data_IF_955631829884
#
_entry.id   IF_955631829884
#
_cell.length_a   1.000
_cell.length_b   1.000
_cell.length_c   1.000
_cell.angle_alpha   90.00
_cell.angle_beta   90.00
_cell.angle_gamma   90.00
#
_symmetry.space_group_name_H-M   'P 1'
#
loop_
_entity.id
_entity.type
_entity.pdbx_description
1 polymer ?
#
# COMPACT_ATOMS: atom_id res chain seq x y z
N UNK A 1 -14.25 27.87 13.44
CA UNK A 1 -15.42 27.91 12.33
C UNK A 1 -15.44 28.23 10.76
N UNK A 2 -14.02 27.87 10.92
CA UNK A 2 -13.61 28.64 9.01
C UNK A 2 -13.36 26.95 8.61
N UNK A 3 -13.08 26.23 9.42
CA UNK A 3 -12.11 24.95 8.63
C UNK A 3 -12.99 23.69 7.74
N UNK A 4 -14.56 23.75 8.06
CA UNK A 4 -15.95 22.85 7.75
C UNK A 4 -16.06 23.47 6.17
N UNK A 5 -15.62 24.39 5.78
CA UNK A 5 -16.59 25.23 4.15
C UNK A 5 -15.52 24.81 3.03
N UNK A 6 -14.25 24.43 3.12
CA UNK A 6 -13.09 24.48 2.48
C UNK A 6 -12.92 22.80 1.62
N UNK A 7 -13.34 21.84 2.59
CA UNK A 7 -13.54 20.55 2.19
C UNK A 7 -14.34 20.12 0.75
N UNK A 8 -15.84 20.74 1.01
CA UNK A 8 -16.02 20.63 -0.69
C UNK A 8 -15.83 21.33 -1.82
N UNK A 9 -15.42 22.36 -1.55
CA UNK A 9 -15.03 23.39 -2.62
C UNK A 9 -13.74 22.77 -3.32
N UNK A 10 -12.53 22.42 -2.58
CA UNK A 10 -11.38 21.52 -3.18
C UNK A 10 -12.10 20.22 -3.97
N UNK A 11 -12.59 19.51 -3.54
CA UNK A 11 -13.07 18.20 -4.22
C UNK A 11 -14.12 18.57 -5.63
N UNK A 12 -14.68 19.72 -5.81
CA UNK A 12 -15.41 20.83 -7.07
C UNK A 12 -14.16 20.93 -7.50
N UNK A 13 -12.91 21.63 -7.39
CA UNK A 13 -12.44 22.24 -8.13
C UNK A 13 -10.91 21.51 -8.80
N UNK A 14 -10.97 20.07 -8.00
CA UNK A 14 -10.02 18.95 -8.62
C UNK A 14 -10.68 18.13 -9.52
N UNK A 15 -12.07 18.02 -9.80
CA UNK A 15 -12.57 17.35 -10.51
C UNK A 15 -12.66 17.99 -11.60
N UNK A 16 -12.63 19.63 -11.40
CA UNK A 16 -13.12 20.76 -12.81
C UNK A 16 -11.51 20.32 -13.32
N UNK A 17 -10.44 20.35 -12.44
CA UNK A 17 -8.89 20.13 -13.41
C UNK A 17 -8.05 19.37 -13.82
N UNK A 18 -9.41 17.92 -12.98
CA UNK A 18 -9.18 16.55 -14.28
C UNK A 18 -9.87 16.79 -15.48
N UNK A 19 -10.73 17.45 -15.54
CA UNK A 19 -11.71 17.49 -17.12
C UNK A 19 -10.85 18.96 -18.06
N UNK A 20 -9.96 19.47 -17.30
CA UNK A 20 -9.33 20.59 -18.43
C UNK A 20 -8.08 20.20 -19.20
N UNK A 21 -7.01 19.13 -18.22
CA UNK A 21 -5.91 18.69 -18.36
C UNK A 21 -5.67 17.30 -18.32
N UNK A 22 -5.77 16.82 -19.70
CA UNK A 22 -5.26 15.08 -19.66
C UNK A 22 -4.38 14.83 -19.24
N UNK A 23 -4.55 13.49 -18.37
CA UNK A 23 -3.74 12.45 -17.63
C UNK A 23 -3.22 11.53 -18.04
N UNK A 24 -1.84 11.46 -18.88
CA UNK A 24 -0.62 10.51 -18.48
C UNK A 24 -1.19 9.39 -18.10
N UNK A 25 -0.92 8.25 -18.41
CA UNK A 25 -1.19 6.98 -17.60
C UNK A 25 0.41 6.53 -16.85
N UNK A 26 0.25 6.40 -15.86
CA UNK A 26 1.52 6.76 -14.93
C UNK A 26 2.59 5.31 -15.55
N UNK A 27 2.49 4.54 -16.49
CA UNK A 27 3.09 3.40 -16.67
C UNK A 27 3.24 3.77 -18.11
N UNK A 28 2.42 4.67 -18.80
CA UNK A 28 3.07 4.21 -20.21
C UNK A 28 2.87 5.84 -21.34
N UNK A 29 2.68 6.77 -19.98
CA UNK A 29 2.62 7.85 -20.66
C UNK A 29 1.16 8.24 -21.48
N UNK A 30 0.62 7.26 -22.35
CA UNK A 30 -1.01 7.54 -23.00
C UNK A 30 -1.45 8.41 -22.24
N UNK A 31 -2.18 9.33 -22.84
CA UNK A 31 -3.33 10.21 -22.58
C UNK A 31 -4.47 9.73 -21.64
N UNK A 32 -5.00 9.42 -20.95
CA UNK A 32 -6.22 9.18 -20.55
C UNK A 32 -7.33 10.11 -20.49
N UNK A 33 -8.39 9.31 -20.96
CA UNK A 33 -9.70 9.93 -20.65
C UNK A 33 -9.84 10.89 -19.19
N UNK A 34 -10.63 12.19 -19.79
CA UNK A 34 -11.31 12.79 -18.42
C UNK A 34 -11.84 12.26 -17.34
N UNK A 35 -11.17 12.42 -15.87
CA UNK A 35 -11.90 11.21 -15.36
C UNK A 35 -11.38 9.75 -15.03
N UNK A 36 -10.72 9.73 -15.94
CA UNK A 36 -10.23 7.79 -16.23
C UNK A 36 -9.81 7.96 -15.12
N UNK A 37 -10.53 6.79 -14.24
CA UNK A 37 -9.79 5.61 -12.59
C UNK A 37 -9.36 4.28 -13.36
N UNK A 38 -8.63 3.48 -12.58
CA UNK A 38 -7.31 4.07 -12.14
C UNK A 38 -6.46 5.46 -12.74
N UNK A 39 -5.80 5.76 -12.55
CA UNK A 39 -4.60 6.83 -12.92
C UNK A 39 -3.39 6.04 -14.40
N UNK A 40 -4.09 5.07 -14.73
CA UNK A 40 -3.56 3.90 -15.65
C UNK A 40 -4.45 3.32 -16.50
N UNK A 41 -4.02 3.29 -17.69
CA UNK A 41 -4.64 2.64 -18.97
C UNK A 41 -5.13 1.48 -19.01
N UNK A 42 -5.85 0.49 -19.59
CA UNK A 42 -6.53 -0.86 -19.43
C UNK A 42 -5.66 -1.51 -20.14
N UNK A 43 -4.85 -1.18 -21.00
CA UNK A 43 -3.91 -1.99 -21.64
C UNK A 43 -2.61 -2.35 -20.57
N UNK A 44 -2.28 -1.46 -20.10
CA UNK A 44 -1.18 -1.30 -18.59
C UNK A 44 -1.38 -1.97 -17.51
N UNK A 45 -2.58 -2.31 -16.99
CA UNK A 45 -3.59 -2.74 -15.90
C UNK A 45 -3.76 -4.25 -16.60
N UNK A 46 -4.49 -4.27 -17.61
CA UNK A 46 -3.78 -5.97 -17.94
C UNK A 46 -2.73 -6.59 -18.18
N UNK A 47 -1.26 -5.68 -18.92
CA UNK A 47 0.09 -6.24 -19.19
C UNK A 47 0.88 -6.29 -17.58
N UNK A 48 0.15 -5.87 -16.04
CA UNK A 48 1.02 -6.33 -15.39
C UNK A 48 1.12 -7.49 -14.94
N UNK A 49 2.48 -7.93 -14.19
CA UNK A 49 2.67 -9.07 -14.31
C UNK A 49 2.00 -9.42 -12.55
N UNK A 50 1.10 -10.55 -13.08
CA UNK A 50 0.07 -10.91 -11.58
C UNK A 50 -1.12 -9.80 -11.53
N UNK A 51 -1.21 -9.07 -12.22
CA UNK A 51 -2.25 -8.08 -11.26
C UNK A 51 -3.18 -9.05 -11.22
N UNK A 52 -3.96 -10.29 -12.42
CA UNK A 52 -5.19 -10.83 -12.59
C UNK A 52 -4.69 -12.48 -11.77
N UNK A 53 -3.92 -12.36 -11.30
CA UNK A 53 -3.24 -14.08 -10.54
C UNK A 53 -4.08 -14.05 -9.35
N UNK A 54 -4.41 -15.03 -9.15
CA UNK A 54 -5.59 -15.37 -7.79
C UNK A 54 -3.78 -15.73 -6.76
N UNK A 55 -4.48 -15.15 -5.63
CA UNK A 55 -3.34 -15.09 -4.72
C UNK A 55 -4.12 -15.63 -3.30
N UNK A 56 -2.35 -15.96 -2.76
CA UNK A 56 -3.01 -16.21 -0.83
C UNK A 56 -3.77 -15.31 -0.44
N UNK A 57 -4.82 -15.14 -0.08
CA UNK A 57 -5.29 -14.13 0.82
C UNK A 57 -4.55 -13.54 2.18
N UNK A 58 -4.04 -14.62 2.43
CA UNK A 58 -2.64 -13.92 3.96
C UNK A 58 -1.00 -13.86 3.48
N UNK A 59 -0.92 -13.86 2.45
CA UNK A 59 0.15 -13.20 2.35
C UNK A 59 0.60 -12.55 0.82
N UNK A 60 -0.67 -12.83 0.02
CA UNK A 60 -0.69 -11.86 -1.21
C UNK A 60 0.66 -12.76 -2.24
N UNK A 61 1.24 -13.99 -1.95
CA UNK A 61 2.00 -14.67 -2.77
C UNK A 61 0.94 -15.05 -3.85
N UNK A 62 1.71 -15.79 -4.93
CA UNK A 62 0.81 -16.51 -6.15
C UNK A 62 0.29 -17.76 -5.47
N UNK A 63 -1.14 -18.04 -5.78
CA UNK A 63 -1.89 -19.55 -4.95
C UNK A 63 -2.11 -20.37 -5.96
N UNK A 64 -1.05 -21.76 -5.46
CA UNK A 64 -0.95 -22.91 -6.31
C UNK A 64 -2.71 -23.12 -6.98
N UNK A 65 -2.29 -23.27 -7.96
CA UNK A 65 -3.86 -24.48 -8.85
C UNK A 65 -4.07 -25.24 -8.06
N UNK A 66 -3.45 -26.36 -7.02
CA UNK A 66 -3.59 -27.31 -6.60
C UNK A 66 -4.53 -26.46 -5.21
N UNK A 67 -5.97 -26.98 -4.60
CA UNK A 67 -6.50 -26.98 -3.72
C UNK A 67 -5.55 -27.26 -2.84
N UNK A 68 -4.78 -27.81 -2.39
CA UNK A 68 -4.08 -27.32 -1.31
C UNK A 68 -3.79 -26.29 -0.98
N UNK A 69 -4.43 -25.81 -0.01
CA UNK A 69 -3.98 -24.63 1.10
C UNK A 69 -2.53 -24.92 1.94
N UNK A 70 -2.30 -26.04 2.28
CA UNK A 70 -0.80 -26.57 2.74
C UNK A 70 0.47 -26.17 2.18
N UNK A 71 0.52 -25.81 0.47
CA UNK A 71 1.27 -25.36 0.28
C UNK A 71 2.16 -24.41 -0.16
N UNK A 72 1.14 -23.40 0.80
CA UNK A 72 1.69 -22.02 0.65
C UNK A 72 2.50 -21.96 1.67
N UNK A 73 3.89 -20.95 1.23
CA UNK A 73 4.66 -20.60 2.50
C UNK A 73 4.45 -20.01 4.12
N UNK A 74 3.46 -19.31 4.28
CA UNK A 74 2.71 -18.77 5.24
C UNK A 74 2.09 -19.93 5.79
N UNK A 75 1.60 -20.87 5.72
CA UNK A 75 1.16 -22.06 6.63
C UNK A 75 2.24 -22.30 7.86
N UNK A 76 3.18 -22.25 7.50
CA UNK A 76 4.63 -22.24 8.39
C UNK A 76 5.05 -21.04 9.58
N UNK A 77 5.06 -20.28 8.57
CA UNK A 77 5.33 -18.99 9.10
C UNK A 77 4.08 -17.84 9.02
N UNK A 78 3.32 -17.90 9.81
CA UNK A 78 2.11 -16.86 9.75
C UNK A 78 2.79 -15.35 9.69
N UNK A 79 2.20 -14.56 8.90
CA UNK A 79 2.46 -12.97 8.75
C UNK A 79 1.66 -12.32 10.05
N UNK A 80 2.20 -11.67 10.53
CA UNK A 80 1.51 -10.89 12.12
C UNK A 80 0.30 -10.28 11.48
N UNK A 81 0.10 -9.82 9.95
CA UNK A 81 -0.98 -9.05 9.61
C UNK A 81 -2.20 -10.27 9.45
N UNK A 82 -3.96 -10.08 8.90
CA UNK A 82 -4.66 -11.09 8.68
C UNK A 82 -4.75 -11.21 7.34
N UNK A 83 -4.54 -10.15 6.21
CA UNK A 83 -5.17 -10.25 5.03
C UNK A 83 -4.07 -9.86 4.45
N UNK A 84 -3.91 -9.60 3.07
CA UNK A 84 -3.29 -8.78 1.94
C UNK A 84 -3.76 -8.66 0.73
N UNK A 85 -3.61 -7.68 0.24
CA UNK A 85 -4.22 -6.84 -1.11
C UNK A 85 -3.10 -6.22 -1.84
N UNK A 86 -2.86 -7.03 -2.90
CA UNK A 86 -1.71 -6.39 -3.76
C UNK A 86 -2.19 -6.33 -5.41
N UNK A 87 -1.74 -5.26 -5.06
CA UNK A 87 -2.35 -4.71 -7.10
C UNK A 87 -1.70 -5.61 -8.22
N UNK A 88 -0.20 -6.15 -7.93
CA UNK A 88 0.55 -7.03 -8.99
C UNK A 88 2.02 -7.57 -8.31
N UNK A 89 2.60 -8.03 -8.84
CA UNK A 89 3.97 -8.60 -8.41
C UNK A 89 4.96 -7.41 -8.46
N UNK A 90 6.09 -7.55 -7.69
CA UNK A 90 7.32 -6.24 -8.08
C UNK A 90 7.80 -6.88 -9.82
N UNK A 91 7.84 -6.11 -10.50
CA UNK A 91 7.91 -6.50 -11.28
C UNK A 91 8.01 -5.48 -12.56
N UNK A 92 8.83 -5.05 -13.59
CA UNK A 92 8.64 -4.36 -15.26
C UNK A 92 6.95 -4.20 -15.16
N UNK A 93 6.18 -3.01 -15.56
CA UNK A 93 6.78 -1.97 -15.59
C UNK A 93 6.70 -1.08 -13.62
N UNK A 94 5.74 -1.86 -13.06
CA UNK A 94 5.58 -1.18 -11.96
C UNK A 94 6.82 -0.98 -10.82
N UNK A 95 7.94 -1.68 -10.79
CA UNK A 95 9.01 -1.87 -10.22
C UNK A 95 9.58 -0.34 -10.40
N UNK A 96 9.89 -0.08 -11.73
CA UNK A 96 10.07 1.23 -12.19
C UNK A 96 9.27 2.77 -11.52
N UNK A 97 8.03 2.43 -11.94
CA UNK A 97 7.21 3.53 -11.45
C UNK A 97 6.96 3.86 -9.63
N UNK A 98 7.42 2.73 -8.81
CA UNK A 98 7.82 2.24 -7.71
C UNK A 98 9.28 3.26 -6.96
N UNK A 99 10.21 2.63 -8.33
CA UNK A 99 11.36 3.19 -7.73
C UNK A 99 11.75 4.54 -7.73
N UNK A 100 10.61 5.31 -9.22
CA UNK A 100 10.28 7.03 -9.41
C UNK A 100 10.04 7.86 -8.63
N UNK A 101 8.99 6.65 -7.91
CA UNK A 101 8.33 7.54 -6.49
C UNK A 101 9.40 7.64 -5.49
N UNK A 102 10.09 6.72 -5.15
CA UNK A 102 10.97 6.59 -3.86
C UNK A 102 12.44 7.55 -3.91
N UNK A 103 12.39 7.49 -5.07
CA UNK A 103 13.85 7.86 -5.43
C UNK A 103 14.78 9.18 -6.78
N UNK A 104 12.96 8.96 -7.06
CA UNK A 104 12.96 9.97 -8.25
C UNK A 104 12.40 11.35 -7.98
N UNK A 105 11.85 11.35 -6.71
CA UNK A 105 10.73 12.81 -6.18
C UNK A 105 9.88 13.06 -6.84
N UNK A 106 9.17 11.61 -7.70
CA UNK A 106 7.81 11.63 -8.47
C UNK A 106 6.75 11.96 -7.95
N UNK A 107 6.53 12.78 -7.10
CA UNK A 107 4.89 12.42 -5.90
C UNK A 107 4.08 12.25 -6.28
N UNK A 108 3.62 12.60 -8.08
CA UNK A 108 2.51 12.51 -8.43
C UNK A 108 2.01 10.80 -8.70
N UNK A 109 3.09 10.34 -9.10
CA UNK A 109 2.54 8.94 -8.73
C UNK A 109 1.98 8.27 -8.36
N UNK A 110 2.10 8.86 -6.59
CA UNK A 110 1.68 8.64 -5.60
C UNK A 110 0.21 8.60 -5.82
N UNK A 111 0.00 9.16 -6.24
CA UNK A 111 -2.18 9.57 -6.74
C UNK A 111 -2.40 8.06 -7.77
N UNK A 112 -1.69 7.58 -8.80
CA UNK A 112 -2.45 6.39 -9.68
C UNK A 112 -2.03 5.49 -8.37
N UNK A 113 -0.97 5.05 -7.88
CA UNK A 113 -1.13 4.06 -7.19
C UNK A 113 -1.95 4.15 -6.19
N UNK A 114 -2.16 4.98 -4.98
CA UNK A 114 -3.15 5.48 -4.34
C UNK A 114 -4.49 4.41 -4.78
N UNK A 115 -5.17 5.19 -6.09
CA UNK A 115 -6.29 5.25 -7.06
C UNK A 115 -6.34 3.05 -7.38
N UNK A 116 -4.99 2.54 -7.79
CA UNK A 116 -4.82 1.11 -8.24
C UNK A 116 -5.17 0.28 -6.66
N UNK A 117 -4.47 1.16 -5.59
CA UNK A 117 -4.83 -0.16 -4.62
C UNK A 117 -6.38 0.15 -3.93
N UNK A 118 -6.92 1.18 -4.17
CA UNK A 118 -8.47 1.63 -4.16
C UNK A 118 -9.28 0.55 -4.74
N UNK A 119 -8.77 0.61 -6.27
CA UNK A 119 -9.20 -0.33 -7.29
C UNK A 119 -9.61 -1.72 -7.01
N UNK A 120 -8.35 -2.14 -6.62
CA UNK A 120 -8.07 -3.60 -5.88
C UNK A 120 -8.59 -4.32 -4.75
N UNK A 121 -8.53 -3.25 -4.00
CA UNK A 121 -9.51 -3.52 -2.42
C UNK A 121 -11.06 -3.66 -2.85
N UNK A 122 -11.59 -2.22 -3.65
CA UNK A 122 -13.04 -2.82 -3.53
C UNK A 122 -13.58 -3.87 -4.66
N UNK A 123 -12.28 -4.29 -5.52
CA UNK A 123 -12.80 -5.44 -6.27
C UNK A 123 -12.62 -6.66 -5.37
N UNK A 124 -11.94 -6.73 -4.21
CA UNK A 124 -11.67 -7.96 -3.41
C UNK A 124 -12.88 -8.75 -3.28
N UNK A 125 -12.75 -10.02 -3.28
CA UNK A 125 -13.94 -11.24 -3.04
C UNK A 125 -13.40 -12.08 -2.04
N UNK A 126 -13.97 -12.60 -1.36
CA UNK A 126 -14.94 -11.64 -0.69
C UNK A 126 -14.39 -10.14 -0.03
N UNK A 127 -15.25 -9.09 -0.02
CA UNK A 127 -15.71 -7.88 0.40
C UNK A 127 -14.94 -7.56 1.55
N UNK A 128 -13.48 -6.83 1.99
CA UNK A 128 -12.64 -6.90 2.91
C UNK A 128 -12.86 -5.28 3.25
N UNK A 129 -14.01 -5.32 4.88
CA UNK A 129 -13.81 -3.90 5.47
C UNK A 129 -12.88 -3.00 5.78
N UNK A 130 -12.99 -2.20 6.00
CA UNK A 130 -11.50 -1.34 6.47
C UNK A 130 -12.66 0.12 7.52
N UNK A 131 -11.60 0.14 8.52
CA UNK A 131 -12.37 1.36 9.03
C UNK A 131 -11.49 2.36 9.12
N UNK A 132 -10.37 2.61 9.01
CA UNK A 132 -9.29 3.54 8.51
C UNK A 132 -8.12 2.96 8.19
N UNK A 133 -7.29 3.90 7.17
CA UNK A 133 -6.25 3.72 6.59
C UNK A 133 -4.75 3.70 7.56
N UNK A 134 -4.23 3.29 7.83
CA UNK A 134 -2.56 3.70 8.13
C UNK A 134 -1.26 3.08 7.78
N UNK A 135 -0.63 4.45 7.03
CA UNK A 135 0.48 4.59 6.19
C UNK A 135 1.57 3.86 6.77
N UNK A 136 2.42 2.90 6.36
CA UNK A 136 3.62 2.55 7.26
C UNK A 136 4.78 3.64 7.41
N UNK A 137 5.65 4.26 8.21
CA UNK A 137 6.09 5.47 8.47
C UNK A 137 7.16 4.78 7.87
N UNK A 138 7.92 5.98 7.46
CA UNK A 138 9.09 5.89 7.20
C UNK A 138 10.21 6.23 8.50
N UNK A 139 11.86 5.93 8.44
CA UNK A 139 12.04 6.24 9.43
C UNK A 139 12.56 8.00 9.21
N UNK A 140 12.93 8.56 10.44
CA UNK A 140 13.51 9.97 10.63
C UNK A 140 14.41 10.70 9.41
N UNK A 141 15.50 9.42 8.91
CA UNK A 141 16.56 9.68 8.17
C UNK A 141 16.43 9.75 6.79
N UNK A 142 15.47 8.37 6.24
CA UNK A 142 14.62 8.58 4.91
C UNK A 142 13.68 9.47 4.65
N UNK A 143 13.25 10.02 5.92
CA UNK A 143 12.27 11.02 5.23
C UNK A 143 12.61 12.66 5.24
N UNK A 144 13.89 12.63 5.95
CA UNK A 144 14.56 13.65 5.88
C UNK A 144 15.17 13.79 4.52
N UNK A 145 15.64 12.32 4.15
CA UNK A 145 16.45 12.92 2.41
C UNK A 145 15.01 12.65 1.35
N UNK A 146 13.87 12.00 1.43
CA UNK A 146 13.20 11.57 0.62
C UNK A 146 12.13 12.55 0.68
N UNK A 147 12.28 13.80 1.70
CA UNK A 147 11.15 14.75 1.87
C UNK A 147 9.77 14.42 2.12
N UNK A 148 9.60 13.36 1.48
CA UNK A 148 8.26 12.79 1.88
C UNK A 148 7.48 11.48 2.14
N UNK A 149 6.40 11.07 2.73
CA UNK A 149 6.10 9.69 2.59
C UNK A 149 5.25 9.03 1.66
N UNK A 150 5.79 8.36 1.30
CA UNK A 150 4.89 7.78 -0.36
C UNK A 150 3.91 6.97 0.34
N UNK A 151 3.44 5.88 1.45
CA UNK A 151 2.97 5.53 1.65
C UNK A 151 1.39 6.35 2.26
N UNK A 152 2.15 7.90 2.93
CA UNK A 152 0.78 8.34 3.44
C UNK A 152 0.37 8.81 1.93
N UNK A 153 0.95 9.58 0.92
CA UNK A 153 0.45 10.16 -0.06
C UNK A 153 -0.48 9.22 -0.86
N UNK A 154 -0.29 8.05 -1.03
CA UNK A 154 -0.87 6.87 -1.64
C UNK A 154 -2.27 6.62 -0.56
N UNK A 155 -2.18 6.33 0.95
CA UNK A 155 -3.17 6.31 1.71
C UNK A 155 -4.35 7.47 1.65
N UNK A 156 -3.72 8.97 0.89
CA UNK A 156 -5.07 9.82 1.27
C UNK A 156 -5.57 9.66 -0.32
N UNK A 157 -4.58 9.45 -1.22
CA UNK A 157 -5.44 9.02 -2.89
C UNK A 157 -5.97 8.23 -2.22
N UNK A 158 -5.97 6.94 -2.01
CA UNK A 158 -6.85 5.64 -2.02
C UNK A 158 -8.42 6.26 -0.86
N UNK A 159 -7.89 6.81 -0.01
CA UNK A 159 -9.08 7.26 0.88
C UNK A 159 -10.22 8.38 -0.01
N UNK A 160 -9.36 9.04 -0.80
CA UNK A 160 -9.97 10.27 -1.85
C UNK A 160 -10.86 10.02 -2.56
N UNK A 161 -10.60 8.69 -2.79
CA UNK A 161 -10.87 7.77 -4.63
C UNK A 161 -12.40 6.94 -3.81
N UNK A 162 -12.87 6.49 -2.50
CA UNK A 162 -14.04 5.71 -2.14
C UNK A 162 -14.85 7.32 -1.66
N UNK A 163 -16.07 6.25 -1.44
CA UNK A 163 -17.35 6.90 -1.73
C UNK A 163 -17.65 7.13 -0.21
N UNK A 164 -17.01 5.91 0.50
CA UNK A 164 -17.43 6.01 2.30
C UNK A 164 -16.20 6.57 2.53
N UNK A 165 -16.69 7.59 3.93
CA UNK A 165 -15.16 8.12 4.90
C UNK A 165 -14.49 6.92 5.12
N UNK A 166 -13.56 6.71 4.92
CA UNK A 166 -11.93 6.09 4.91
C UNK A 166 -10.41 6.98 5.77
N UNK A 167 -10.99 7.20 6.80
CA UNK A 167 -10.36 7.82 7.92
C UNK A 167 -8.30 7.61 7.84
N UNK A 168 -7.57 8.77 7.57
CA UNK A 168 -5.82 8.33 7.29
C UNK A 168 -5.94 8.98 8.10
N UNK A 169 -5.27 7.59 8.98
CA UNK A 169 -3.92 7.60 11.03
C UNK A 169 -2.65 8.13 10.34
N UNK A 170 -2.50 9.01 9.85
CA UNK A 170 -0.72 9.31 9.61
C UNK A 170 0.50 9.47 10.44
N UNK A 171 0.03 9.58 11.70
CA UNK A 171 1.02 9.50 12.86
C UNK A 171 0.66 8.75 13.70
N UNK A 172 -0.41 7.84 13.89
CA UNK A 172 -0.30 6.66 14.96
C UNK A 172 0.67 5.94 14.89
N UNK A 173 0.93 5.24 13.90
CA UNK A 173 1.88 4.19 13.58
C UNK A 173 3.45 4.76 13.51
N UNK A 174 4.03 4.95 13.95
CA UNK A 174 5.69 5.49 14.32
C UNK A 174 7.10 4.56 14.42
N UNK A 175 7.71 5.03 13.23
CA UNK A 175 9.35 4.00 13.28
C UNK A 175 10.01 5.25 14.37
N UNK A 176 10.67 4.40 15.49
CA UNK A 176 11.08 4.67 16.62
C UNK A 176 12.65 4.40 16.23
N UNK A 177 13.24 3.77 15.66
CA UNK A 177 14.83 3.42 15.46
C UNK A 177 14.54 3.44 13.82
N UNK A 178 15.92 3.83 13.79
CA UNK A 178 16.83 3.71 12.01
C UNK A 178 16.84 1.95 12.14
N UNK A 179 16.97 1.18 11.13
CA UNK A 179 17.23 0.18 10.79
C UNK A 179 17.99 -0.04 9.88
N UNK A 180 19.50 -0.83 9.82
CA UNK A 180 20.16 -1.04 8.37
C UNK A 180 18.68 -1.18 7.20
N UNK A 181 19.37 -0.94 5.57
CA UNK A 181 18.69 -1.10 4.54
C UNK A 181 18.34 -2.59 4.74
N UNK A 182 17.63 -3.26 4.25
CA UNK A 182 17.06 -4.98 4.30
C UNK A 182 17.81 -5.47 2.97
N UNK A 183 18.20 -4.64 2.14
CA UNK A 183 19.09 -4.83 0.91
C UNK A 183 20.44 -5.48 1.68
N UNK A 184 20.40 -7.04 1.25
CA UNK A 184 21.51 -7.64 1.29
C UNK A 184 21.55 -8.56 2.93
N UNK A 185 20.30 -8.42 3.51
CA UNK A 185 19.83 -9.32 5.00
C UNK A 185 19.42 -10.13 4.39
N UNK A 186 19.41 -11.63 5.34
CA UNK A 186 18.86 -12.90 4.81
C UNK A 186 17.47 -12.21 5.45
N UNK A 187 16.24 -13.68 5.23
CA UNK A 187 14.92 -13.49 5.66
C UNK A 187 14.99 -12.99 6.78
N UNK A 188 15.73 -13.94 7.96
CA UNK A 188 15.95 -13.98 9.45
C UNK A 188 16.23 -13.20 10.03
N UNK A 189 17.02 -12.27 9.76
CA UNK A 189 17.99 -11.00 9.67
C UNK A 189 17.20 -10.06 9.38
N UNK A 190 16.56 -9.61 8.58
CA UNK A 190 15.19 -8.75 8.41
C UNK A 190 14.25 -8.66 9.30
N UNK A 191 13.83 -10.13 10.17
CA UNK A 191 12.90 -9.97 10.34
C UNK A 191 13.15 -9.57 12.36
N UNK A 192 14.79 -9.73 12.86
CA UNK A 192 15.28 -9.45 13.96
C UNK A 192 15.79 -7.86 14.16
N UNK A 193 15.82 -7.29 12.62
CA UNK A 193 16.60 -5.96 12.76
C UNK A 193 15.21 -5.14 12.88
N UNK A 194 13.60 -5.72 12.51
CA UNK A 194 12.31 -4.82 13.17
C UNK A 194 11.56 -5.00 13.77
N UNK A 195 11.92 -5.94 14.95
CA UNK A 195 11.48 -6.16 16.41
C UNK A 195 11.51 -5.11 17.42
N UNK A 196 10.74 -4.49 17.67
CA UNK A 196 10.59 -3.08 18.56
C UNK A 196 10.98 -1.53 17.58
N UNK A 197 11.31 -1.58 16.47
CA UNK A 197 11.33 -0.73 15.42
C UNK A 197 9.93 0.24 15.09
N UNK A 198 8.63 -0.22 15.67
CA UNK A 198 7.67 0.58 15.55
C UNK A 198 6.49 0.60 16.89
N UNK A 199 6.27 2.05 17.21
CA UNK A 199 5.48 2.13 18.53
C UNK A 199 4.04 3.17 18.28
N UNK A 200 2.89 2.70 18.51
CA UNK A 200 1.90 2.98 18.07
C UNK A 200 1.30 4.32 19.37
N UNK A 201 1.11 5.41 19.16
CA UNK A 201 0.09 6.35 19.64
C UNK A 201 -1.38 7.15 19.02
N UNK A 202 -1.86 5.51 19.68
CA UNK A 202 -3.16 5.89 19.60
C UNK A 202 -4.07 4.38 19.65
N UNK A 203 -5.29 4.28 20.08
CA UNK A 203 -5.60 2.93 20.06
C UNK A 203 -6.95 2.75 18.90
N UNK A 204 -7.07 1.53 18.44
CA UNK A 204 -7.48 0.57 17.62
C UNK A 204 -8.72 0.06 18.02
N UNK A 205 -9.13 -0.05 19.27
CA UNK A 205 -10.38 -0.52 19.49
C UNK A 205 -11.16 -1.20 18.56
N UNK A 206 -11.10 -2.93 18.25
CA UNK A 206 -12.15 -3.38 17.41
C UNK A 206 -12.43 -3.09 16.03
N UNK A 207 -11.03 -2.04 15.65
CA UNK A 207 -11.41 -1.68 14.26
C UNK A 207 -10.72 -2.55 13.29
N UNK A 208 -10.80 -2.55 11.53
CA UNK A 208 -9.93 -3.16 11.00
C UNK A 208 -9.50 -1.93 9.84
N UNK A 209 -7.98 -2.52 10.23
CA UNK A 209 -6.77 -1.64 9.76
C UNK A 209 -6.48 -1.87 8.59
N UNK A 210 -6.65 -1.01 7.58
CA UNK A 210 -6.00 -0.94 6.47
C UNK A 210 -4.41 -0.55 6.68
N UNK A 211 -3.36 -1.56 6.63
CA UNK A 211 -1.98 -1.06 6.58
C UNK A 211 -1.58 -1.04 5.40
N UNK A 212 -1.23 0.23 4.75
CA UNK A 212 -0.97 0.82 3.56
C UNK A 212 0.96 1.15 3.63
N UNK A 213 1.26 -0.05 2.21
CA UNK A 213 2.62 -0.03 2.12
C UNK A 213 3.06 -0.10 0.81
N UNK A 214 4.27 0.18 -0.15
CA UNK A 214 4.26 0.25 -1.63
C UNK A 214 4.61 -0.76 -1.91
N UNK A 215 5.40 -1.87 -1.68
CA UNK A 215 6.06 -3.14 -1.91
C UNK A 215 6.71 -3.84 -0.54
N UNK A 216 5.64 -5.23 -0.93
CA UNK A 216 6.05 -5.94 0.44
C UNK A 216 7.21 -6.94 -0.44
N UNK A 217 8.30 -7.23 0.60
CA UNK A 217 9.07 -8.58 0.47
C UNK A 217 9.15 -9.39 0.66
N UNK A 218 9.65 -9.60 2.04
CA UNK A 218 9.49 -10.25 3.03
C UNK A 218 8.36 -10.01 4.13
N UNK A 219 7.87 -9.27 4.20
CA UNK A 219 6.41 -8.81 5.25
C UNK A 219 7.18 -8.36 6.46
N UNK A 220 8.24 -8.03 6.71
CA UNK A 220 8.77 -7.91 7.88
C UNK A 220 8.27 -7.02 8.30
N UNK A 221 8.19 -6.13 7.39
CA UNK A 221 8.20 -4.18 8.08
C UNK A 221 6.19 -4.56 8.52
N UNK A 222 5.46 -5.01 7.33
CA UNK A 222 3.87 -4.77 7.95
C UNK A 222 4.18 -6.14 9.17
N UNK A 223 4.72 -7.19 9.53
CA UNK A 223 4.49 -8.22 10.41
C UNK A 223 4.36 -7.30 11.57
N UNK A 224 5.86 -6.86 11.66
CA UNK A 224 6.01 -5.88 13.01
C UNK A 224 5.04 -4.59 12.99
N UNK A 225 4.79 -4.10 12.28
CA UNK A 225 3.92 -2.84 12.23
C UNK A 225 2.77 -3.51 12.63
N UNK A 226 1.76 -4.69 12.50
CA UNK A 226 0.49 -5.52 12.23
C UNK A 226 0.38 -5.77 13.84
N UNK A 227 1.56 -5.94 14.12
CA UNK A 227 1.92 -6.43 15.84
C UNK A 227 1.34 -5.44 16.90
N UNK A 228 1.87 -4.40 16.40
CA UNK A 228 2.19 -2.51 17.49
C UNK A 228 0.87 -2.01 16.97
N UNK A 229 0.13 -2.87 15.86
CA UNK A 229 -1.35 -2.19 15.77
C UNK A 229 -2.55 -2.98 16.34
N UNK A 230 -2.22 -4.13 16.39
CA UNK A 230 -2.95 -5.43 17.11
C UNK A 230 -3.02 -4.73 19.19
N UNK A 231 -1.29 -4.57 19.24
CA UNK A 231 -1.52 -4.40 20.73
C UNK A 231 -2.15 -3.16 20.89
N UNK A 232 -2.63 -2.46 20.05
CA UNK A 232 -3.44 -1.27 20.38
C UNK A 232 -4.23 -1.73 20.14
N UNK A 233 -5.08 -2.71 20.11
CA UNK A 233 -6.47 -2.96 20.13
C UNK A 233 -6.91 -3.26 18.62
N UNK A 234 -6.61 -3.05 17.47
CA UNK A 234 -7.07 -3.43 16.70
C UNK A 234 -7.26 -5.20 16.04
N UNK A 235 -8.45 -5.18 15.65
CA UNK A 235 -9.55 -6.57 15.71
C UNK A 235 -8.63 -7.28 14.25
N UNK A 236 -8.31 -6.60 13.21
CA UNK A 236 -7.48 -7.44 12.12
C UNK A 236 -6.63 -5.64 11.46
N UNK A 237 -5.87 -6.80 10.62
CA UNK A 237 -5.06 -5.51 10.07
C UNK A 237 -4.59 -6.53 8.61
N UNK A 238 -4.98 -5.74 7.81
CA UNK A 238 -4.69 -6.01 6.47
C UNK A 238 -3.60 -5.11 5.38
N UNK A 239 -3.12 -6.03 5.61
CA UNK A 239 -1.75 -5.31 4.35
C UNK A 239 -1.67 -4.80 2.66
N UNK A 240 -2.25 -3.67 2.49
CA UNK A 240 -2.65 -3.17 1.12
C UNK A 240 -0.86 -2.61 0.21
N UNK A 241 -1.33 -3.08 0.07
CA UNK A 241 0.43 -3.09 -1.27
C UNK A 241 0.57 -3.03 -2.84
N UNK A 242 1.28 -2.03 -3.07
CA UNK A 242 0.99 -1.80 -4.58
C UNK A 242 1.89 -3.59 -5.16
N UNK A 243 2.85 -3.38 -4.48
CA UNK A 243 3.73 -4.61 -5.51
C UNK A 243 3.74 -5.27 -4.58
N UNK A 244 3.91 -6.72 -4.66
CA UNK A 244 4.56 -8.24 -4.25
C UNK A 244 5.65 -8.86 -4.88
N UNK A 245 6.60 -8.44 -4.39
CA UNK A 245 7.74 -9.46 -4.63
C UNK A 245 7.77 -10.92 -4.75
N UNK A 246 8.10 -11.45 -5.49
CA UNK A 246 8.35 -12.78 -5.88
C UNK A 246 9.88 -13.32 -4.73
N UNK A 247 9.55 -14.30 -4.10
CA UNK A 247 10.62 -15.02 -3.51
C UNK A 247 12.08 -14.87 -4.18
N UNK A 248 12.31 -15.20 -5.52
CA UNK A 248 13.33 -15.35 -6.34
C UNK A 248 13.54 -13.96 -6.86
N UNK A 249 12.92 -12.85 -6.68
CA UNK A 249 12.86 -11.29 -7.34
C UNK A 249 13.84 -10.34 -6.51
N UNK A 250 15.39 -10.04 -7.25
CA UNK A 250 16.34 -9.22 -6.45
C UNK A 250 16.02 -7.85 -5.96
N UNK A 251 16.13 -7.73 -4.59
CA UNK A 251 15.65 -6.43 -3.67
C UNK A 251 15.99 -5.33 -4.35
#
# INVERSE_FOLDING_TARGET
>A
MLQGLLKPVRRRLGVWFDHLAPRGCALCDQTLAPGAFPGVCMACLLAMPGANRLRCARCGLPASASADRQACPCSTASPGFDQTVAVADYAAPLDRVVTSLKFGRQLNLARPLGELLAARWLGSSPAIHLDCLVPVPLSPSRLAHRGFNQTLEMARSMAATVRTPLPVMPFTLRRIRDTAPQSGLSLDERRHNLVGAFSCAGRFDGLHVGLVDDVMTSGSTLTESARVLKAAGARSVIALVVARAMRDSPA
#
